data_IF_313949620734
#
_entry.id   IF_313949620734
#
_cell.length_a   1.000
_cell.length_b   1.000
_cell.length_c   1.000
_cell.angle_alpha   90.00
_cell.angle_beta   90.00
_cell.angle_gamma   90.00
#
_symmetry.space_group_name_H-M   'P 1'
#
loop_
_entity.id
_entity.type
_entity.pdbx_description
1 polymer ?
#
# COMPACT_ATOMS: atom_id res chain seq x y z
N UNK A 1 3.81 22.99 28.99
CA UNK A 1 4.67 21.83 29.30
C UNK A 1 4.33 20.82 29.88
N UNK A 2 3.11 19.74 29.74
CA UNK A 2 2.63 18.74 30.42
C UNK A 2 1.78 17.40 29.64
N UNK A 3 2.35 17.29 28.17
CA UNK A 3 1.18 16.34 27.62
C UNK A 3 2.27 15.51 27.02
N UNK A 4 3.17 15.27 27.24
CA UNK A 4 4.44 14.24 27.07
C UNK A 4 4.64 13.49 28.26
N UNK A 5 3.74 13.23 29.22
CA UNK A 5 3.37 12.34 30.78
C UNK A 5 2.32 11.55 30.89
N UNK A 6 1.30 12.47 29.92
CA UNK A 6 -0.02 11.16 30.06
C UNK A 6 -0.09 10.31 29.09
N UNK A 7 0.30 10.22 28.02
CA UNK A 7 0.31 9.26 26.45
C UNK A 7 1.42 8.51 26.77
N UNK A 8 2.66 8.00 28.07
CA UNK A 8 3.94 7.84 28.18
C UNK A 8 3.92 6.42 27.15
N UNK A 9 2.83 5.30 27.34
CA UNK A 9 2.95 4.10 26.63
C UNK A 9 2.77 4.36 25.15
N UNK A 10 1.74 4.76 24.76
CA UNK A 10 1.66 5.43 23.25
C UNK A 10 3.30 6.06 22.93
N UNK A 11 3.57 6.92 23.15
CA UNK A 11 5.23 7.41 22.67
C UNK A 11 6.27 6.93 23.13
N UNK A 12 5.99 5.72 23.72
CA UNK A 12 7.31 4.98 24.31
C UNK A 12 7.50 4.20 22.61
N UNK A 13 8.76 3.82 22.64
CA UNK A 13 9.85 2.91 21.88
C UNK A 13 8.97 1.61 21.33
N UNK A 14 8.43 1.39 20.46
CA UNK A 14 7.78 -0.10 19.81
C UNK A 14 8.56 -0.81 18.75
N UNK A 15 8.01 -2.02 18.78
CA UNK A 15 8.81 -3.23 18.09
C UNK A 15 7.78 -3.74 17.09
N UNK A 16 8.05 -4.18 15.93
CA UNK A 16 7.38 -5.26 15.49
C UNK A 16 8.35 -6.11 14.52
N UNK A 17 8.60 -7.53 15.04
CA UNK A 17 9.40 -8.44 14.47
C UNK A 17 10.79 -7.23 14.95
N UNK A 18 11.83 -7.27 14.27
CA UNK A 18 12.95 -6.87 13.82
C UNK A 18 13.01 -5.31 13.78
N UNK A 19 11.69 -4.84 13.25
CA UNK A 19 11.38 -3.32 13.16
C UNK A 19 11.39 -2.37 14.21
N UNK A 20 12.43 -1.30 14.73
CA UNK A 20 12.03 -0.54 15.77
C UNK A 20 11.25 0.70 15.37
N UNK A 21 10.23 1.27 15.97
CA UNK A 21 9.89 2.18 16.15
C UNK A 21 9.85 3.20 17.28
N UNK A 22 10.19 4.84 16.83
CA UNK A 22 9.98 5.98 17.52
C UNK A 22 8.93 5.84 18.92
N UNK A 23 7.98 5.33 18.12
CA UNK A 23 6.81 5.37 19.21
C UNK A 23 5.59 4.26 18.70
N UNK A 24 4.39 4.11 19.40
CA UNK A 24 3.68 2.76 18.93
C UNK A 24 2.16 3.56 17.80
N UNK A 25 2.52 4.82 17.68
CA UNK A 25 1.50 5.68 16.70
C UNK A 25 1.70 5.00 15.31
N UNK A 26 0.81 4.39 14.97
CA UNK A 26 0.75 4.10 13.70
C UNK A 26 -0.10 4.73 12.18
N UNK A 27 0.15 5.09 11.22
CA UNK A 27 -1.33 5.82 10.53
C UNK A 27 -1.79 4.29 9.88
N UNK A 28 -2.51 4.37 9.58
CA UNK A 28 -3.78 3.38 9.10
C UNK A 28 -3.27 3.66 7.62
N UNK A 29 -3.33 2.79 6.75
CA UNK A 29 -3.64 2.97 5.10
C UNK A 29 -5.20 3.49 4.49
N UNK A 30 -4.98 4.29 4.18
CA UNK A 30 -5.71 5.26 3.56
C UNK A 30 -6.03 6.03 1.75
N UNK A 31 -6.45 5.13 1.29
CA UNK A 31 -6.89 5.78 -0.70
C UNK A 31 -6.52 7.42 -0.35
N UNK A 32 -6.11 7.87 -0.92
CA UNK A 32 -5.81 9.66 -1.14
C UNK A 32 -5.95 9.99 -2.55
N UNK A 33 -5.34 9.16 -3.54
CA UNK A 33 -5.42 9.22 -5.02
C UNK A 33 -4.43 10.10 -5.47
N UNK A 34 -3.72 10.89 -4.89
CA UNK A 34 -2.76 12.04 -5.20
C UNK A 34 -1.55 11.35 -6.34
N UNK A 35 -1.68 10.06 -6.39
CA UNK A 35 -0.42 9.44 -7.71
C UNK A 35 -1.38 10.22 -9.20
N UNK A 36 -0.67 10.55 -9.96
CA UNK A 36 -1.06 10.34 -11.73
C UNK A 36 -1.60 8.63 -12.19
N UNK A 37 -2.47 9.08 -13.04
CA UNK A 37 -2.48 7.96 -13.92
C UNK A 37 -2.29 6.81 -14.29
N UNK A 38 -0.50 6.80 -13.65
CA UNK A 38 0.12 5.97 -14.23
C UNK A 38 0.87 5.14 -13.18
N UNK A 39 0.26 5.37 -11.52
CA UNK A 39 0.57 4.61 -10.77
C UNK A 39 2.16 5.07 -9.96
N UNK A 40 2.62 5.61 -10.88
CA UNK A 40 4.27 6.61 -10.31
C UNK A 40 4.35 7.28 -8.65
N UNK A 41 4.61 7.09 -8.15
CA UNK A 41 4.85 8.44 -6.93
C UNK A 41 5.77 9.32 -7.49
N UNK A 42 5.59 10.54 -7.34
CA UNK A 42 6.05 11.81 -7.21
C UNK A 42 6.22 12.47 -6.19
N UNK A 43 6.35 13.89 -5.95
CA UNK A 43 6.87 14.71 -5.31
C UNK A 43 5.82 15.10 -4.35
N UNK A 44 4.42 15.20 -4.86
CA UNK A 44 2.95 15.51 -4.43
C UNK A 44 2.66 14.32 -3.32
N UNK A 45 2.87 13.15 -3.84
CA UNK A 45 2.52 12.12 -2.89
C UNK A 45 3.60 11.59 -1.64
N UNK A 46 4.82 11.76 -2.41
CA UNK A 46 6.33 11.98 -1.12
C UNK A 46 6.18 13.27 -0.35
N UNK A 47 5.38 14.46 -0.40
CA UNK A 47 4.88 15.60 0.41
C UNK A 47 3.88 15.29 1.55
N UNK A 48 3.08 14.46 1.12
CA UNK A 48 1.76 13.88 1.80
C UNK A 48 2.44 12.93 2.73
N UNK A 49 2.55 11.99 2.99
CA UNK A 49 3.90 11.31 4.07
C UNK A 49 5.03 11.84 4.64
N UNK A 50 5.79 12.72 3.84
CA UNK A 50 6.83 14.01 4.78
C UNK A 50 5.47 14.06 5.84
N UNK A 51 4.75 14.99 5.48
CA UNK A 51 3.76 15.44 6.32
C UNK A 51 3.34 15.30 7.65
N UNK A 52 3.17 13.83 7.55
CA UNK A 52 2.43 12.53 8.52
C UNK A 52 4.26 12.26 9.43
N UNK A 53 4.66 12.43 8.50
CA UNK A 53 5.97 11.68 9.03
C UNK A 53 6.97 12.84 10.11
N UNK A 54 6.81 14.09 10.09
CA UNK A 54 7.23 14.94 10.64
C UNK A 54 6.37 15.18 12.47
N UNK A 55 4.71 15.25 11.59
CA UNK A 55 3.80 14.60 13.15
C UNK A 55 4.27 13.73 14.09
N UNK A 56 5.65 13.22 14.04
CA UNK A 56 6.01 12.13 14.67
C UNK A 56 5.65 10.86 15.02
N UNK A 57 5.18 10.63 13.36
CA UNK A 57 4.03 8.76 13.75
C UNK A 57 5.43 7.68 13.33
N UNK A 58 4.86 6.73 14.22
CA UNK A 58 6.25 5.67 14.75
C UNK A 58 5.99 4.86 13.22
N UNK A 59 4.87 4.75 12.13
CA UNK A 59 4.73 4.14 11.51
C UNK A 59 3.85 4.38 10.42
N UNK A 60 4.24 4.58 9.51
CA UNK A 60 3.23 5.12 8.13
C UNK A 60 2.76 3.80 7.42
N UNK A 61 1.25 3.52 6.81
CA UNK A 61 1.33 2.58 5.97
C UNK A 61 0.76 3.31 4.90
N UNK A 62 1.10 3.16 3.54
CA UNK A 62 0.54 3.53 2.03
C UNK A 62 -0.81 3.28 1.88
N UNK A 63 -1.17 4.04 1.67
CA UNK A 63 -2.46 3.74 0.69
C UNK A 63 -2.72 2.67 -0.17
N UNK A 64 -3.60 1.58 -0.37
CA UNK A 64 -3.64 0.36 -1.29
C UNK A 64 -2.53 1.14 -2.83
N UNK A 65 -1.62 -0.03 -3.26
CA UNK A 65 -0.97 -0.24 -3.75
C UNK A 65 -0.78 -1.53 -4.53
N UNK A 66 -1.18 -0.93 -6.10
CA UNK A 66 -1.42 -2.16 -6.84
C UNK A 66 -0.12 -3.12 -7.26
N UNK A 67 -0.56 -4.10 -6.86
CA UNK A 67 0.54 -5.11 -7.37
C UNK A 67 0.50 -5.89 -8.69
N UNK A 68 -0.88 -5.45 -9.31
CA UNK A 68 -0.52 -5.90 -10.77
C UNK A 68 -1.07 -4.73 -11.69
N UNK A 69 -1.01 -3.62 -10.95
CA UNK A 69 -1.26 -2.32 -12.17
C UNK A 69 -1.37 -2.28 -13.54
N UNK A 70 -1.87 -1.83 -13.89
CA UNK A 70 -3.12 -1.74 -14.02
C UNK A 70 -4.74 -2.43 -13.55
N UNK A 71 -4.51 -4.25 -13.75
CA UNK A 71 -5.17 -4.93 -13.40
C UNK A 71 -5.07 -4.89 -11.42
N UNK A 72 -6.77 -5.10 -11.13
CA UNK A 72 -7.30 -5.71 -9.59
C UNK A 72 -6.72 -3.80 -9.37
N UNK A 73 -6.39 -2.95 -9.87
CA UNK A 73 -6.39 -1.73 -9.25
C UNK A 73 -7.79 -1.41 -8.75
N UNK A 74 -7.83 -0.55 -8.00
CA UNK A 74 -9.51 0.46 -7.82
C UNK A 74 -9.77 1.25 -8.48
N UNK A 75 -8.29 2.30 -8.54
CA UNK A 75 -8.30 3.38 -9.59
C UNK A 75 -7.36 3.44 -10.10
N UNK A 76 -7.06 4.58 -11.19
CA UNK A 76 -5.74 4.96 -12.07
C UNK A 76 -5.18 5.52 -10.91
N UNK A 77 -5.40 6.28 -10.12
CA UNK A 77 -4.61 6.90 -9.42
C UNK A 77 -3.98 5.98 -8.16
N UNK A 78 -4.20 4.87 -7.81
CA UNK A 78 -3.82 4.31 -7.10
C UNK A 78 -2.21 4.22 -7.02
N UNK A 79 -1.59 4.20 -6.12
CA UNK A 79 0.02 3.27 -6.19
C UNK A 79 0.57 2.35 -6.47
N UNK A 80 1.47 1.89 -7.78
CA UNK A 80 1.50 0.70 -8.14
C UNK A 80 3.05 0.42 -7.93
N UNK A 81 3.40 -0.99 -7.65
CA UNK A 81 4.45 -1.88 -7.40
C UNK A 81 4.81 -2.63 -8.82
N UNK A 82 3.63 -3.15 -9.55
CA UNK A 82 3.92 -4.54 -10.41
C UNK A 82 5.07 -4.25 -11.32
N UNK A 83 5.93 -3.13 -11.21
CA UNK A 83 7.30 -3.83 -12.09
C UNK A 83 8.70 -2.34 -11.68
N UNK A 84 9.75 -3.07 -12.33
CA UNK A 84 10.73 -1.94 -11.74
C UNK A 84 10.52 -0.38 -12.04
N UNK A 85 9.72 0.15 -12.97
CA UNK A 85 9.79 1.49 -13.35
C UNK A 85 9.01 2.45 -12.02
N UNK A 86 8.39 1.76 -10.91
CA UNK A 86 8.12 2.15 -9.69
C UNK A 86 8.43 2.46 -8.86
N UNK A 87 9.93 1.77 -8.59
CA UNK A 87 11.14 1.65 -7.29
C UNK A 87 11.66 2.68 -7.49
N UNK A 88 11.63 3.64 -8.51
CA UNK A 88 12.71 5.22 -7.94
C UNK A 88 11.86 6.54 -6.91
N UNK A 89 10.53 6.05 -7.64
CA UNK A 89 9.63 7.24 -6.67
C UNK A 89 9.40 6.15 -5.49
N UNK A 90 9.57 4.76 -5.47
CA UNK A 90 8.94 4.36 -3.51
C UNK A 90 10.03 4.12 -3.22
N UNK A 91 11.37 4.33 -3.77
CA UNK A 91 13.00 4.51 -2.58
C UNK A 91 12.59 5.66 -2.54
N UNK A 92 12.53 7.00 -3.16
CA UNK A 92 12.59 8.08 -2.64
C UNK A 92 11.72 8.56 -1.78
N UNK A 93 10.58 7.67 -1.80
CA UNK A 93 9.23 8.18 -0.64
C UNK A 93 9.66 7.62 0.43
N UNK A 94 10.37 6.45 0.56
CA UNK A 94 11.24 5.89 1.91
C UNK A 94 11.81 6.32 2.86
N UNK A 95 13.08 7.04 1.63
CA UNK A 95 14.27 7.95 2.35
C UNK A 95 14.09 9.06 2.72
N UNK A 96 12.77 9.89 2.09
CA UNK A 96 11.80 10.79 2.47
C UNK A 96 11.36 10.74 4.06
N UNK A 97 10.40 9.32 4.30
CA UNK A 97 9.95 9.38 5.77
C UNK A 97 11.10 8.80 6.41
N UNK A 98 11.92 8.07 5.86
CA UNK A 98 13.25 7.32 7.19
C UNK A 98 14.07 8.70 7.36
N UNK A 99 14.25 9.74 6.65
CA UNK A 99 14.97 10.80 7.10
C UNK A 99 14.21 11.64 8.00
N UNK A 100 12.53 11.93 8.70
CA UNK A 100 12.13 12.28 9.31
C UNK A 100 11.79 11.14 10.62
N UNK A 101 12.81 10.22 10.55
CA UNK A 101 12.32 9.68 11.71
C UNK A 101 11.44 8.41 12.04
N UNK A 102 10.87 8.43 10.81
CA UNK A 102 9.70 7.60 10.90
C UNK A 102 9.83 6.15 10.15
N UNK A 103 9.15 4.90 10.51
CA UNK A 103 9.31 4.06 9.32
C UNK A 103 7.80 3.90 8.39
N UNK A 104 8.13 3.40 7.11
CA UNK A 104 7.23 3.29 6.45
C UNK A 104 6.65 1.45 5.64
N UNK A 105 5.72 1.26 5.52
CA UNK A 105 5.49 0.25 4.95
C UNK A 105 3.95 0.57 3.94
N UNK A 106 4.24 -0.34 2.67
CA UNK A 106 3.51 -0.91 1.44
C UNK A 106 2.08 -1.36 2.13
N UNK A 107 1.18 -1.20 1.98
CA UNK A 107 0.10 -1.75 1.54
C UNK A 107 -0.83 -2.35 0.28
N UNK A 108 0.07 -3.73 0.18
CA UNK A 108 -0.16 -4.31 -1.09
C UNK A 108 -1.66 -4.67 -1.92
N UNK A 109 -2.23 -4.27 -2.29
CA UNK A 109 -3.58 -4.49 -2.87
C UNK A 109 -3.91 -5.03 -4.53
N UNK A 110 -4.52 -5.93 -4.02
CA UNK A 110 -5.74 -6.29 -5.41
C UNK A 110 -6.98 -6.11 -5.38
N UNK A 111 -7.73 -5.51 -6.31
CA UNK A 111 -9.28 -5.66 -5.90
C UNK A 111 -10.30 -6.88 -6.27
N UNK A 112 -9.43 -7.56 -6.99
CA UNK A 112 -10.08 -8.95 -7.35
C UNK A 112 -11.28 -8.30 -8.36
N UNK A 113 -12.68 -8.95 -7.39
CA UNK A 113 -13.94 -8.47 -8.30
C UNK A 113 -14.48 -7.35 -7.65
N UNK A 114 -13.55 -6.36 -7.41
CA UNK A 114 -14.39 -4.94 -6.98
C UNK A 114 -13.23 -3.82 -7.97
N UNK A 115 -12.64 -4.51 -8.41
CA UNK A 115 -11.49 -3.85 -9.39
C UNK A 115 -12.63 -3.13 -10.10
N UNK A 116 -12.62 -1.52 -9.86
CA UNK A 116 -13.38 -0.49 -10.59
C UNK A 116 -12.49 -0.18 -11.89
N UNK A 117 -11.63 -0.02 -12.04
CA UNK A 117 -10.80 0.08 -12.94
C UNK A 117 -11.06 -0.82 -13.97
N UNK A 118 -10.42 -2.58 -13.39
CA UNK A 118 -10.72 -3.13 -14.60
C UNK A 118 -11.89 -3.21 -15.33
N UNK A 119 -13.30 -3.34 -14.76
CA UNK A 119 -14.60 -2.70 -15.25
C UNK A 119 -15.05 -1.39 -15.87
N UNK A 120 -14.52 0.18 -15.71
CA UNK A 120 -14.52 0.70 -16.26
C UNK A 120 -13.31 0.59 -17.56
N UNK A 121 -12.82 -0.12 -17.46
CA UNK A 121 -11.67 -0.07 -18.65
C UNK A 121 -12.37 -1.29 -19.77
N UNK A 122 -13.22 -2.18 -19.30
CA UNK A 122 -13.83 -3.23 -19.97
C UNK A 122 -13.23 -5.18 -20.00
N UNK A 123 -12.15 -4.54 -18.39
CA UNK A 123 -11.12 -6.05 -18.32
C UNK A 123 -12.13 -6.75 -17.78
N UNK A 124 -11.82 -8.22 -17.93
CA UNK A 124 -12.50 -9.10 -16.91
C UNK A 124 -11.98 -8.78 -15.66
N UNK A 125 -12.49 -9.20 -14.43
CA UNK A 125 -12.00 -8.54 -13.08
C UNK A 125 -11.76 -10.36 -12.62
N UNK A 126 -10.56 -10.68 -11.93
CA UNK A 126 -9.89 -11.70 -11.52
C UNK A 126 -10.36 -12.02 -9.95
N UNK A 127 -11.33 -13.40 -9.46
CA UNK A 127 -10.72 -13.86 -8.34
C UNK A 127 -10.57 -15.02 -7.73
N UNK A 128 -9.96 -15.55 -6.86
CA UNK A 128 -9.66 -16.82 -6.65
C UNK A 128 -10.75 -18.22 -6.82
N UNK A 129 -11.81 -17.19 -6.09
CA UNK A 129 -12.67 -17.96 -6.48
C UNK A 129 -14.55 -17.04 -6.35
N UNK A 130 -15.49 -18.14 -7.18
CA UNK A 130 -16.79 -17.16 -7.16
C UNK A 130 -18.07 -17.18 -6.02
N UNK A 131 -18.38 -16.40 -5.65
CA UNK A 131 -19.22 -16.45 -4.88
C UNK A 131 -20.06 -17.33 -5.21
N UNK A 132 -20.74 -18.34 -4.32
CA UNK A 132 -21.94 -19.00 -4.91
C UNK A 132 -23.35 -18.16 -4.96
N UNK A 133 -23.64 -18.05 -6.69
CA UNK A 133 -25.30 -17.58 -6.74
C UNK A 133 -25.24 -15.99 -7.32
N UNK A 134 -23.66 -15.72 -8.04
CA UNK A 134 -24.12 -15.07 -9.02
C UNK A 134 -23.73 -15.68 -10.45
N UNK A 135 -24.71 -16.13 -11.35
CA UNK A 135 -24.25 -16.89 -12.37
C UNK A 135 -24.36 -15.93 -14.18
N UNK A 136 -24.38 -14.71 -13.40
CA UNK A 136 -24.55 -13.61 -14.97
C UNK A 136 -23.83 -12.79 -15.28
N UNK A 137 -22.66 -12.95 -15.07
CA UNK A 137 -21.37 -12.13 -15.20
C UNK A 137 -19.74 -12.83 -14.26
N UNK A 138 -19.67 -14.23 -14.85
CA UNK A 138 -18.86 -15.03 -14.22
C UNK A 138 -17.07 -14.28 -14.78
N UNK A 139 -16.44 -13.92 -14.06
CA UNK A 139 -14.50 -13.67 -14.49
C UNK A 139 -14.16 -15.39 -14.86
N UNK A 140 -13.20 -15.79 -15.39
CA UNK A 140 -12.44 -17.03 -14.78
C UNK A 140 -12.27 -17.07 -13.31
N UNK A 141 -12.01 -17.88 -13.03
CA UNK A 141 -11.58 -18.33 -11.70
C UNK A 141 -9.63 -18.27 -12.25
N UNK A 142 -8.80 -17.42 -11.14
CA UNK A 142 -7.35 -17.89 -10.94
C UNK A 142 -7.14 -18.95 -10.94
N UNK A 143 -5.98 -18.99 -11.89
CA UNK A 143 -5.34 -20.73 -11.88
C UNK A 143 -4.71 -21.02 -10.71
N UNK A 144 -3.92 -22.02 -10.34
CA UNK A 144 -3.33 -22.02 -9.54
C UNK A 144 -1.95 -21.33 -9.16
N UNK A 145 -1.05 -21.58 -10.59
CA UNK A 145 -0.02 -20.74 -10.94
C UNK A 145 -0.16 -19.25 -10.46
N UNK A 146 -1.26 -18.11 -11.71
CA UNK A 146 -1.08 -17.11 -10.82
C UNK A 146 -1.93 -16.84 -9.39
N UNK A 147 -2.39 -17.85 -9.11
CA UNK A 147 -2.86 -17.48 -7.54
C UNK A 147 -1.28 -17.62 -6.67
N UNK A 148 -0.08 -18.05 -6.79
CA UNK A 148 0.77 -18.69 -6.73
C UNK A 148 2.05 -17.25 -6.73
N UNK A 149 1.38 -16.63 -8.06
CA UNK A 149 2.40 -15.65 -8.50
C UNK A 149 2.22 -14.82 -7.18
N UNK A 150 0.77 -14.22 -7.41
CA UNK A 150 0.10 -13.14 -6.13
C UNK A 150 1.13 -13.46 -4.96
N UNK A 151 1.12 -14.68 -4.30
CA UNK A 151 1.37 -15.19 -2.91
C UNK A 151 2.75 -14.77 -3.07
N UNK A 152 3.56 -15.13 -4.30
CA UNK A 152 5.28 -14.81 -4.52
C UNK A 152 5.31 -12.91 -4.09
N UNK A 153 4.52 -11.93 -4.64
CA UNK A 153 4.18 -10.63 -4.79
C UNK A 153 4.61 -10.55 -3.33
N UNK A 154 4.07 -10.59 -2.58
CA UNK A 154 3.41 -9.98 -1.11
C UNK A 154 4.39 -10.32 -0.69
N UNK A 155 5.76 -11.77 -0.96
CA UNK A 155 6.24 -12.07 0.58
C UNK A 155 7.97 -11.01 0.43
N UNK A 156 8.32 -11.14 -0.39
CA UNK A 156 9.67 -10.43 -0.39
C UNK A 156 9.24 -8.76 -0.15
N UNK A 157 8.70 -8.04 -0.32
CA UNK A 157 7.83 -6.27 -0.31
C UNK A 157 7.71 -6.25 1.55
N UNK A 158 7.58 -6.78 2.45
CA UNK A 158 7.72 -6.83 3.79
C UNK A 158 9.35 -6.76 4.37
N UNK A 159 10.64 -6.53 3.12
CA UNK A 159 11.92 -6.34 3.85
C UNK A 159 11.57 -4.82 3.71
N UNK A 160 12.44 -4.52 4.88
CA UNK A 160 12.56 -3.13 5.55
C UNK A 160 13.81 -2.70 4.10
N UNK A 161 13.79 -1.55 3.96
CA UNK A 161 14.61 -1.03 3.43
C UNK A 161 14.77 0.03 4.41
#
# INVERSE_FOLDING_TARGET
MSSKSEFKSLLSPGKIGTMELANRVVMAPMGVEIVEADGVVRQPTIDYYIERARGEVGLLITENTAAAYPFGANSAHEIAVSSDKYLPGLTKLAEAVHAEGSKIAIQLAHHGKVGRLDTMEGREVVMPSHPQGHAATRPPDLTRDETVSYTHLTLPTICSV
#
